data_IF_937743498564
#
_entry.id   IF_937743498564
#
_cell.length_a   1.000
_cell.length_b   1.000
_cell.length_c   1.000
_cell.angle_alpha   90.00
_cell.angle_beta   90.00
_cell.angle_gamma   90.00
#
_symmetry.space_group_name_H-M   'P 1'
#
loop_
_entity.id
_entity.type
_entity.pdbx_description
1 polymer ?
#
# COMPACT_ATOMS: atom_id res chain seq x y z
N UNK A 1 -0.16 4.64 14.97
CA UNK A 1 -1.87 4.73 14.75
C UNK A 1 -1.53 3.41 13.01
N UNK A 2 -2.51 2.45 13.00
CA UNK A 2 -2.39 1.41 12.17
C UNK A 2 -3.57 1.54 11.30
N UNK A 3 -3.77 1.18 10.06
CA UNK A 3 -5.11 1.12 9.69
C UNK A 3 -4.85 0.07 8.27
N UNK A 4 -5.84 -0.13 8.41
CA UNK A 4 -6.25 -1.47 6.95
C UNK A 4 -7.21 -1.22 5.56
N UNK A 5 -7.22 -0.47 4.64
CA UNK A 5 -8.18 -0.08 4.05
C UNK A 5 -8.55 -1.21 2.78
N UNK A 6 -9.90 -1.56 3.18
CA UNK A 6 -10.68 -1.96 1.56
C UNK A 6 -12.05 -0.78 1.08
N UNK A 7 -11.44 -0.79 -0.25
CA UNK A 7 -11.98 -0.10 -1.21
C UNK A 7 -12.21 1.52 -0.17
N UNK A 8 -13.25 2.27 -0.10
CA UNK A 8 -13.17 3.88 0.34
C UNK A 8 -13.46 3.20 2.13
N UNK A 9 -13.56 2.57 3.00
CA UNK A 9 -13.65 2.48 4.16
C UNK A 9 -11.74 1.76 4.31
N UNK A 10 -12.12 2.14 6.16
CA UNK A 10 -10.51 1.80 6.54
C UNK A 10 -11.46 1.27 8.26
N UNK A 11 -10.31 0.46 8.21
CA UNK A 11 -10.17 -0.84 9.98
C UNK A 11 -8.59 0.52 10.26
N UNK A 12 -9.38 1.11 11.63
CA UNK A 12 -8.16 2.09 12.58
C UNK A 12 -8.06 1.77 13.75
N UNK A 13 -6.76 1.20 14.42
CA UNK A 13 -5.77 0.63 15.08
C UNK A 13 -5.06 1.64 15.90
N UNK A 14 -5.78 2.50 16.48
CA UNK A 14 -5.03 4.00 17.18
C UNK A 14 -3.94 3.45 17.97
N UNK A 15 -4.09 2.61 18.66
CA UNK A 15 -3.02 2.14 20.05
C UNK A 15 -1.94 1.43 19.37
N UNK A 16 -1.98 1.19 18.29
CA UNK A 16 -0.94 0.08 17.41
C UNK A 16 0.05 0.64 16.39
N UNK A 17 1.38 0.68 16.65
CA UNK A 17 2.17 0.66 15.02
C UNK A 17 2.65 -0.18 14.26
N UNK A 18 2.31 -0.38 13.17
CA UNK A 18 2.94 -1.70 12.29
C UNK A 18 4.22 -1.84 12.91
N UNK A 19 4.91 -1.45 13.66
CA UNK A 19 6.51 -2.22 14.14
C UNK A 19 6.12 -3.22 15.01
N UNK A 20 4.83 -3.16 15.59
CA UNK A 20 4.76 -3.89 16.85
C UNK A 20 4.04 -4.85 16.31
N UNK A 21 3.57 -5.06 15.01
CA UNK A 21 2.39 -6.47 14.49
C UNK A 21 3.94 -7.33 14.11
N UNK A 22 3.91 -8.39 14.54
CA UNK A 22 4.25 -9.54 13.98
C UNK A 22 3.61 -10.76 12.92
N UNK A 23 3.99 -10.61 11.45
CA UNK A 23 3.24 -11.58 10.80
C UNK A 23 3.28 -13.05 10.20
N UNK A 24 4.58 -13.21 11.39
CA UNK A 24 5.38 -14.63 11.13
C UNK A 24 4.69 -15.30 12.12
N UNK A 25 4.00 -15.69 12.71
CA UNK A 25 2.75 -16.10 13.94
C UNK A 25 3.12 -17.44 13.92
N UNK A 26 3.37 -18.04 14.89
CA UNK A 26 3.52 -19.74 14.57
C UNK A 26 1.91 -20.15 15.38
N UNK A 27 1.70 -21.33 14.22
CA UNK A 27 0.25 -22.02 14.86
C UNK A 27 -0.44 -21.96 16.32
N UNK A 28 0.84 -21.94 17.36
CA UNK A 28 -0.06 -21.72 18.46
C UNK A 28 -0.58 -20.83 19.13
N UNK A 29 0.07 -19.73 18.35
CA UNK A 29 -0.27 -18.43 18.79
C UNK A 29 -1.91 -18.15 17.78
N UNK A 30 -2.48 -18.87 16.98
CA UNK A 30 -3.82 -18.57 15.99
C UNK A 30 -4.96 -18.88 16.97
N UNK A 31 -4.79 -20.07 17.71
CA UNK A 31 -5.98 -20.72 18.38
C UNK A 31 -6.29 -20.28 19.84
N UNK A 32 -6.06 -19.04 20.03
CA UNK A 32 -6.77 -18.43 21.45
C UNK A 32 -8.33 -17.83 21.20
N UNK A 33 -9.06 -18.31 22.17
CA UNK A 33 -10.36 -16.96 21.71
C UNK A 33 -10.92 -15.83 21.09
N UNK A 34 -9.63 -14.61 21.72
CA UNK A 34 -9.65 -13.18 21.47
C UNK A 34 -8.94 -13.37 19.82
N UNK A 35 -8.43 -14.55 19.53
CA UNK A 35 -7.85 -14.09 18.22
C UNK A 35 -8.89 -14.58 17.55
N UNK A 36 -9.46 -15.90 17.63
CA UNK A 36 -10.97 -16.36 17.03
C UNK A 36 -12.01 -15.30 16.62
N UNK A 37 -11.79 -14.40 18.20
CA UNK A 37 -12.90 -13.40 17.84
C UNK A 37 -12.63 -12.12 17.08
N UNK A 38 -11.54 -11.74 16.79
CA UNK A 38 -10.86 -11.04 16.17
C UNK A 38 -10.78 -11.46 14.59
N UNK A 39 -10.93 -12.64 14.73
CA UNK A 39 -10.86 -13.36 12.75
C UNK A 39 -11.99 -13.34 12.35
N UNK A 40 -13.18 -13.42 12.96
CA UNK A 40 -14.66 -13.53 12.65
C UNK A 40 -15.34 -11.90 12.72
N UNK A 41 -14.70 -11.04 13.34
CA UNK A 41 -15.10 -9.86 12.80
C UNK A 41 -14.87 -9.66 11.90
N UNK A 42 -13.42 -9.73 11.19
CA UNK A 42 -12.56 -9.08 10.30
C UNK A 42 -13.35 -9.83 9.14
N UNK A 43 -13.81 -11.39 9.03
CA UNK A 43 -14.28 -11.83 8.39
C UNK A 43 -15.63 -11.66 7.54
N UNK A 44 -16.23 -10.79 8.90
CA UNK A 44 -17.40 -9.62 9.07
C UNK A 44 -17.67 -8.74 8.32
N UNK A 45 -16.51 -8.01 8.40
CA UNK A 45 -16.60 -6.96 8.24
C UNK A 45 -16.32 -6.95 6.47
N UNK A 46 -15.36 -7.45 6.12
CA UNK A 46 -14.88 -7.92 4.93
C UNK A 46 -15.93 -8.22 4.40
N UNK A 47 -17.23 -8.55 4.44
CA UNK A 47 -18.16 -8.91 3.34
C UNK A 47 -19.22 -7.91 3.48
N UNK A 48 -19.76 -7.26 4.60
CA UNK A 48 -20.74 -6.47 5.07
C UNK A 48 -20.63 -5.15 4.10
N UNK A 49 -21.33 -4.35 3.74
CA UNK A 49 -21.58 -3.02 3.28
C UNK A 49 -21.06 -1.80 3.71
N UNK A 50 -20.57 -1.99 4.31
CA UNK A 50 -20.22 -0.31 5.70
C UNK A 50 -19.48 0.11 4.47
N UNK A 51 -19.96 1.64 4.68
CA UNK A 51 -19.24 2.94 3.78
C UNK A 51 -18.43 3.35 4.67
N UNK A 52 -18.49 3.14 6.30
CA UNK A 52 -17.98 3.76 7.42
C UNK A 52 -17.01 3.36 7.70
N UNK A 53 -15.45 4.17 8.24
CA UNK A 53 -14.46 3.77 9.33
C UNK A 53 -15.17 2.77 10.38
N UNK A 54 -14.01 2.08 10.71
CA UNK A 54 -14.38 1.03 12.12
C UNK A 54 -13.23 1.47 12.85
N UNK A 55 -13.56 2.06 14.03
CA UNK A 55 -11.94 1.88 15.08
C UNK A 55 -11.90 1.04 16.42
N UNK A 56 -11.41 0.11 16.00
CA UNK A 56 -10.68 -1.06 17.50
C UNK A 56 -9.89 -0.39 18.03
N UNK A 57 -10.54 -0.34 19.28
CA UNK A 57 -9.21 -0.15 20.60
C UNK A 57 -9.55 -0.93 21.48
N UNK A 58 -8.05 -1.40 22.21
CA UNK A 58 -7.64 -2.04 23.12
C UNK A 58 -7.25 -3.67 23.19
N UNK A 59 -6.79 -2.94 21.79
CA UNK A 59 -7.04 -4.67 21.12
C UNK A 59 -4.88 -4.81 21.37
N UNK A 60 -4.22 -6.02 21.51
CA UNK A 60 -2.71 -5.97 21.94
C UNK A 60 -2.27 -6.28 20.33
N UNK A 61 -0.80 -5.75 19.88
CA UNK A 61 -0.76 -6.30 18.70
C UNK A 61 -0.31 -8.19 18.19
N UNK A 62 0.10 -8.34 19.47
CA UNK A 62 0.21 -9.96 19.49
C UNK A 62 -1.02 -10.74 18.63
N UNK A 63 -2.58 -10.42 19.43
CA UNK A 63 -3.77 -10.64 19.02
C UNK A 63 -4.26 -9.78 17.53
N UNK A 64 -3.79 -9.02 17.36
CA UNK A 64 -4.08 -8.56 15.77
C UNK A 64 -3.32 -9.20 14.72
N UNK A 65 -1.80 -9.41 15.18
CA UNK A 65 -0.99 -10.22 14.55
C UNK A 65 -1.44 -11.72 13.83
N UNK A 66 -2.01 -12.16 14.89
CA UNK A 66 -2.45 -13.54 15.11
C UNK A 66 -3.71 -13.62 14.33
N UNK A 67 -3.92 -12.90 14.09
CA UNK A 67 -5.71 -12.34 13.64
C UNK A 67 -5.65 -12.25 12.11
N UNK A 68 -4.68 -11.04 11.74
CA UNK A 68 -4.33 -10.84 10.26
C UNK A 68 -3.80 -12.10 9.81
N UNK A 69 -3.03 -12.70 10.38
CA UNK A 69 -2.15 -13.84 9.74
C UNK A 69 -3.41 -15.47 9.29
N UNK A 70 -4.46 -15.14 9.79
CA UNK A 70 -5.54 -16.28 9.92
C UNK A 70 -6.43 -15.40 9.20
N UNK A 71 -6.51 -14.41 9.00
CA UNK A 71 -7.72 -14.08 8.05
C UNK A 71 -7.44 -14.27 6.44
N UNK A 72 -6.10 -13.68 6.41
CA UNK A 72 -5.28 -13.29 4.96
C UNK A 72 -4.19 -14.10 4.94
N UNK A 73 -3.96 -13.87 3.12
CA UNK A 73 -3.02 -13.98 2.75
C UNK A 73 -2.05 -13.19 2.60
N UNK A 74 -1.12 -12.96 2.99
CA UNK A 74 0.28 -11.58 2.64
C UNK A 74 0.49 -11.77 1.18
N UNK A 75 0.39 -10.86 0.78
CA UNK A 75 0.88 -10.16 -0.35
C UNK A 75 1.82 -8.77 -0.85
N UNK A 76 3.07 -8.52 -0.38
CA UNK A 76 3.22 -7.74 -0.10
C UNK A 76 4.15 -7.46 -1.36
N UNK A 77 3.78 -5.97 -1.30
CA UNK A 77 4.54 -4.88 -2.35
C UNK A 77 5.96 -4.04 -2.33
N UNK A 78 6.10 -3.26 -3.48
CA UNK A 78 6.70 -2.58 -2.85
C UNK A 78 6.37 -1.35 -4.18
N UNK A 79 6.93 0.31 -3.65
CA UNK A 79 6.58 1.14 -5.06
C UNK A 79 7.73 2.44 -4.41
N UNK A 80 7.44 3.35 -5.42
CA UNK A 80 7.77 5.03 -5.53
C UNK A 80 6.79 5.75 -5.46
N UNK A 81 7.25 6.76 -5.09
CA UNK A 81 7.07 8.34 -5.37
C UNK A 81 8.22 9.02 -6.38
N UNK A 82 8.20 8.94 -7.60
CA UNK A 82 9.46 9.48 -8.14
C UNK A 82 9.08 10.33 -8.55
N UNK A 83 10.87 11.43 -7.95
CA UNK A 83 10.28 13.36 -8.39
C UNK A 83 11.70 13.59 -9.57
N UNK A 84 11.02 14.54 -9.90
CA UNK A 84 12.13 15.41 -10.98
C UNK A 84 11.03 16.47 -11.29
N UNK A 85 12.63 17.82 -11.02
CA UNK A 85 11.78 18.88 -11.24
C UNK A 85 10.34 19.51 -10.98
N UNK A 86 10.60 19.25 -9.15
CA UNK A 86 9.53 19.47 -8.52
C UNK A 86 8.02 19.11 -8.98
N UNK A 87 7.94 17.99 -9.38
CA UNK A 87 7.15 16.84 -9.73
C UNK A 87 7.22 15.81 -8.96
N UNK A 88 6.13 15.43 -8.96
CA UNK A 88 5.87 13.74 -9.02
C UNK A 88 5.31 12.50 -10.34
N UNK A 89 5.86 11.53 -10.41
CA UNK A 89 5.46 10.64 -11.77
C UNK A 89 4.26 10.08 -10.78
N UNK A 90 3.01 9.48 -11.38
CA UNK A 90 1.61 8.95 -11.34
C UNK A 90 1.59 8.27 -12.47
N UNK A 91 0.84 6.89 -12.29
CA UNK A 91 0.26 6.33 -13.65
C UNK A 91 -0.73 6.12 -13.51
N UNK A 92 -1.77 6.06 -14.76
CA UNK A 92 -2.48 5.32 -14.99
C UNK A 92 -3.35 4.18 -14.75
N UNK A 93 -4.05 3.45 -13.78
CA UNK A 93 -3.95 1.98 -13.75
C UNK A 93 -5.51 1.87 -13.97
N UNK A 94 -6.37 1.17 -14.59
CA UNK A 94 -7.64 0.93 -14.95
C UNK A 94 -8.41 2.06 -14.79
N UNK A 95 -8.06 2.94 -15.63
CA UNK A 95 -8.49 4.39 -15.04
C UNK A 95 -8.68 5.16 -13.79
N UNK A 96 -7.83 4.89 -13.16
CA UNK A 96 -7.53 5.58 -11.81
C UNK A 96 -6.27 5.89 -11.60
N UNK A 97 -6.01 7.16 -11.15
CA UNK A 97 -4.59 7.63 -10.62
C UNK A 97 -3.98 6.96 -9.64
N UNK A 98 -2.76 6.06 -10.00
CA UNK A 98 -2.20 5.49 -8.53
C UNK A 98 -0.91 5.81 -8.73
N UNK A 99 0.20 5.35 -7.93
CA UNK A 99 1.69 4.99 -7.71
C UNK A 99 1.96 3.82 -8.58
N UNK A 100 3.37 3.59 -9.33
CA UNK A 100 4.29 2.62 -9.61
C UNK A 100 4.30 2.66 -8.61
N UNK A 101 3.97 0.72 -8.60
CA UNK A 101 4.29 -0.35 -7.25
C UNK A 101 4.10 -2.06 -7.94
N UNK A 102 4.76 -2.99 -7.48
CA UNK A 102 3.92 -4.35 -7.53
C UNK A 102 4.67 -5.64 -6.51
N UNK A 103 4.43 -6.49 -6.86
CA UNK A 103 4.87 -7.92 -5.57
C UNK A 103 6.05 -7.62 -5.65
N UNK A 104 6.72 -7.91 -4.36
CA UNK A 104 7.95 -8.20 -4.04
C UNK A 104 8.18 -10.00 -4.34
N UNK A 105 9.09 -9.82 -4.90
CA UNK A 105 9.75 -11.30 -5.83
C UNK A 105 10.04 -12.12 -4.65
N UNK A 106 9.82 -13.62 -4.74
CA UNK A 106 11.01 -14.56 -3.79
C UNK A 106 12.52 -14.19 -3.90
N UNK A 107 12.82 -13.68 -2.14
CA UNK A 107 14.08 -13.15 -1.90
C UNK A 107 14.35 -12.24 -2.40
N UNK A 108 14.13 -11.38 -2.92
CA UNK A 108 14.04 -9.81 -3.41
C UNK A 108 13.86 -8.91 -1.78
N UNK A 109 14.72 -8.02 -1.26
CA UNK A 109 14.18 -6.64 -0.44
C UNK A 109 12.98 -6.16 -1.08
N UNK A 110 12.55 -5.39 -0.04
CA UNK A 110 11.34 -3.96 -0.56
C UNK A 110 12.28 -2.81 -1.31
N UNK A 111 13.38 -2.80 -1.20
CA UNK A 111 14.11 -1.51 -1.89
C UNK A 111 14.49 -1.74 -3.35
N UNK A 112 15.16 -3.24 -3.53
CA UNK A 112 15.07 -3.78 -5.05
C UNK A 112 13.84 -3.53 -5.59
N UNK A 113 12.61 -4.22 -4.64
CA UNK A 113 10.71 -4.43 -5.75
C UNK A 113 10.96 -2.99 -6.14
N UNK A 114 10.91 -2.11 -5.35
CA UNK A 114 10.51 -0.50 -5.74
C UNK A 114 11.33 -0.11 -6.79
N UNK A 115 12.58 -0.19 -7.04
CA UNK A 115 13.43 0.32 -7.86
C UNK A 115 13.01 -0.87 -9.25
N UNK A 116 12.83 -1.65 -9.49
CA UNK A 116 12.38 -2.86 -10.07
C UNK A 116 11.05 -2.49 -11.26
N UNK A 117 10.05 -2.58 -10.14
CA UNK A 117 8.75 -2.41 -10.24
C UNK A 117 8.28 -0.70 -11.04
N UNK A 118 9.09 0.40 -10.54
CA UNK A 118 8.89 1.57 -10.81
C UNK A 118 9.86 1.53 -12.50
N UNK A 119 10.45 0.89 -12.62
CA UNK A 119 11.29 1.03 -13.92
C UNK A 119 10.56 0.39 -15.07
N UNK A 120 9.92 -1.15 -14.52
CA UNK A 120 9.08 -2.01 -15.45
C UNK A 120 7.47 -0.97 -15.71
N UNK A 121 6.81 -0.94 -14.31
CA UNK A 121 5.32 0.12 -14.66
C UNK A 121 5.81 1.28 -15.39
N UNK A 122 7.14 2.43 -15.32
CA UNK A 122 6.87 3.40 -16.27
C UNK A 122 7.75 4.10 -17.55
N UNK A 123 8.65 2.95 -17.34
CA UNK A 123 10.02 2.95 -18.37
C UNK A 123 11.02 4.12 -17.67
N UNK A 124 11.10 4.21 -16.67
CA UNK A 124 11.60 5.52 -15.74
C UNK A 124 13.61 4.60 -15.72
N UNK A 125 14.28 5.18 -15.97
CA UNK A 125 15.80 4.68 -15.78
C UNK A 125 16.51 5.54 -14.53
N UNK A 126 17.84 5.35 -13.90
CA UNK A 126 18.51 6.19 -13.30
C UNK A 126 17.79 6.37 -12.04
N UNK A 127 17.15 5.59 -11.20
CA UNK A 127 16.53 5.56 -10.47
C UNK A 127 17.10 5.68 -8.85
N UNK A 128 17.22 6.11 -7.82
CA UNK A 128 17.68 6.28 -6.32
C UNK A 128 16.60 6.66 -5.61
N UNK A 129 17.18 5.64 -4.57
CA UNK A 129 16.27 5.91 -3.41
C UNK A 129 17.03 7.03 -2.86
N UNK A 130 15.94 7.65 -1.71
CA UNK A 130 16.35 8.81 -1.20
C UNK A 130 15.99 8.64 0.82
N UNK A 131 14.95 7.95 0.75
CA UNK A 131 14.11 7.23 2.02
C UNK A 131 13.32 6.33 1.75
N UNK A 132 13.18 5.64 3.17
CA UNK A 132 12.07 5.35 3.06
C UNK A 132 10.50 6.22 3.35
N UNK A 133 9.40 5.45 2.40
CA UNK A 133 8.19 6.37 3.14
C UNK A 133 7.39 5.79 3.97
N UNK A 134 6.30 6.05 4.93
CA UNK A 134 5.22 5.28 5.34
C UNK A 134 4.72 4.11 4.70
N UNK A 135 4.25 2.65 5.19
CA UNK A 135 3.70 1.83 4.28
C UNK A 135 1.97 1.75 4.84
N UNK A 136 1.51 1.61 3.24
CA UNK A 136 0.10 1.24 3.18
C UNK A 136 -0.39 0.27 3.29
N UNK A 137 -2.01 -0.06 3.61
CA UNK A 137 -1.98 -1.25 4.18
C UNK A 137 -3.46 -1.78 3.23
N UNK A 138 -3.81 -2.33 2.09
CA UNK A 138 -4.67 -2.70 2.05
C UNK A 138 -5.35 -4.05 1.63
N UNK A 139 -6.72 -4.55 1.99
CA UNK A 139 -6.83 -5.70 1.58
C UNK A 139 -7.80 -5.69 0.20
N UNK A 140 -7.85 -7.24 -0.47
CA UNK A 140 -8.38 -7.17 -1.74
C UNK A 140 -9.14 -8.79 -1.83
N UNK A 141 -9.72 -9.05 -2.64
CA UNK A 141 -10.33 -10.67 -2.62
C UNK A 141 -9.83 -11.03 -4.02
N UNK A 142 -9.15 -12.13 -3.87
CA UNK A 142 -8.65 -12.33 -5.25
C UNK A 142 -8.75 -14.17 -5.12
N UNK A 143 -8.97 -14.61 -6.14
CA UNK A 143 -9.39 -16.37 -6.47
C UNK A 143 -9.92 -17.19 -5.12
N UNK A 144 -10.97 -16.52 -4.46
CA UNK A 144 -11.73 -16.34 -3.40
C UNK A 144 -10.66 -16.24 -2.07
N UNK A 145 -9.49 -15.84 -2.43
CA UNK A 145 -8.94 -16.05 -0.91
C UNK A 145 -8.53 -14.24 -0.63
N UNK A 146 -8.93 -14.01 0.62
CA UNK A 146 -8.47 -12.58 1.37
C UNK A 146 -6.96 -12.42 1.30
N UNK A 147 -6.39 -11.60 1.01
CA UNK A 147 -5.23 -10.89 0.64
C UNK A 147 -5.16 -9.82 1.44
N UNK A 148 -4.22 -9.65 2.27
CA UNK A 148 -3.80 -8.31 2.71
C UNK A 148 -2.03 -8.18 2.36
N UNK A 149 -2.29 -6.79 1.80
CA UNK A 149 -1.03 -6.14 0.64
C UNK A 149 -0.92 -4.81 1.31
N UNK A 150 0.73 -5.40 2.18
CA UNK A 150 1.32 -4.12 3.01
C UNK A 150 2.35 -3.88 1.70
N UNK A 151 2.50 -2.22 0.70
CA UNK A 151 3.08 -1.77 0.07
C UNK A 151 3.98 -1.19 0.84
N UNK A 152 5.12 -1.32 0.66
CA UNK A 152 6.52 0.00 1.01
C UNK A 152 7.04 0.49 0.08
N UNK A 153 6.73 1.93 0.61
CA UNK A 153 6.92 3.19 -0.24
C UNK A 153 8.24 4.02 0.43
N UNK A 154 9.40 4.17 -1.22
CA UNK A 154 10.35 4.69 -1.01
C UNK A 154 10.27 6.39 -2.00
N UNK A 155 10.37 7.05 -0.99
CA UNK A 155 11.11 8.29 -2.42
C UNK A 155 12.51 8.14 -2.84
N UNK A 156 11.95 8.69 -4.20
CA UNK A 156 13.30 8.42 -5.11
C UNK A 156 13.24 9.53 -6.00
N UNK A 157 14.70 9.84 -6.58
CA UNK A 157 14.88 10.64 -7.76
C UNK A 157 15.09 9.64 -9.11
N UNK A 158 14.92 9.95 -10.28
CA UNK A 158 15.05 9.88 -11.47
C UNK A 158 16.41 11.19 -12.36
N UNK A 159 17.20 10.15 -13.04
CA UNK A 159 17.67 11.22 -13.69
C UNK A 159 17.18 10.99 -15.16
N UNK A 160 16.83 10.35 -16.03
CA UNK A 160 15.78 10.71 -17.01
C UNK A 160 14.41 10.51 -17.25
N UNK A 161 13.59 11.98 -16.90
CA UNK A 161 12.25 11.93 -16.34
C UNK A 161 11.63 11.81 -17.83
N UNK A 162 12.75 12.52 -19.03
CA UNK A 162 11.49 12.45 -20.20
C UNK A 162 11.47 10.95 -20.96
N UNK A 163 11.96 10.08 -20.54
CA UNK A 163 11.94 8.77 -21.27
C UNK A 163 10.97 7.67 -20.51
N UNK A 164 9.16 7.82 -20.44
CA UNK A 164 8.54 7.20 -20.42
C UNK A 164 7.67 5.75 -21.20
N UNK A 165 7.35 4.84 -20.82
CA UNK A 165 6.89 3.69 -21.07
C UNK A 165 6.48 3.09 -20.29
N UNK A 166 4.84 3.16 -20.36
CA UNK A 166 3.62 2.75 -19.90
C UNK A 166 3.64 1.05 -20.23
N UNK A 167 3.68 0.12 -19.08
CA UNK A 167 4.17 -1.19 -19.24
C UNK A 167 2.00 -1.79 -19.49
N UNK A 168 2.09 -1.25 -20.47
CA UNK A 168 0.21 -1.70 -20.92
C UNK A 168 -0.30 -3.00 -20.87
N UNK A 169 0.55 -4.15 -20.41
CA UNK A 169 0.39 -5.48 -20.08
C UNK A 169 -0.27 -5.70 -18.89
N UNK A 170 0.19 -5.09 -17.69
CA UNK A 170 -0.57 -4.71 -16.97
C UNK A 170 -1.60 -3.77 -16.70
N UNK A 171 -2.17 -3.32 -17.66
CA UNK A 171 -3.01 -1.94 -17.42
C UNK A 171 -2.64 -0.45 -17.51
N UNK A 172 -1.70 -0.50 -17.32
CA UNK A 172 -0.83 0.85 -17.40
C UNK A 172 -1.19 1.74 -18.50
N UNK A 173 -1.75 2.74 -18.08
CA UNK A 173 -1.94 3.62 -20.12
C UNK A 173 -1.47 5.10 -19.76
N UNK A 174 -1.07 5.32 -18.95
CA UNK A 174 -0.17 6.71 -18.91
C UNK A 174 0.77 6.79 -17.76
N UNK A 175 1.53 7.08 -18.16
CA UNK A 175 2.92 7.68 -16.83
C UNK A 175 2.78 9.49 -16.77
N UNK A 176 2.42 10.18 -16.05
CA UNK A 176 2.34 11.46 -15.89
C UNK A 176 3.10 11.87 -14.68
N UNK A 177 4.29 13.26 -15.24
CA UNK A 177 4.60 13.87 -13.90
C UNK A 177 3.89 14.97 -13.54
N UNK A 178 3.33 15.03 -12.17
CA UNK A 178 2.57 15.63 -11.63
C UNK A 178 3.07 16.67 -10.73
N UNK A 179 2.14 17.88 -10.98
CA UNK A 179 2.90 19.04 -9.90
C UNK A 179 1.99 19.38 -8.85
N UNK A 180 2.55 20.19 -7.69
CA UNK A 180 1.80 20.57 -6.90
C UNK A 180 -0.24 21.16 -7.02
N UNK A 181 0.10 21.63 -8.44
CA UNK A 181 -1.31 22.06 -8.97
C UNK A 181 -2.13 20.99 -8.62
N UNK A 182 -1.54 19.62 -8.93
CA UNK A 182 -2.47 18.52 -9.72
C UNK A 182 -2.61 17.49 -8.25
N UNK A 183 -1.78 18.15 -7.58
CA UNK A 183 -1.92 16.63 -6.37
C UNK A 183 -3.52 16.55 -5.23
N UNK A 184 -3.91 17.97 -5.10
CA UNK A 184 -5.33 17.43 -4.43
C UNK A 184 -6.10 17.10 -5.33
N UNK A 185 -6.63 17.61 -6.68
CA UNK A 185 -6.88 16.50 -7.71
C UNK A 185 -6.22 14.79 -7.68
N UNK A 186 -5.06 14.36 -7.70
CA UNK A 186 -4.65 13.36 -7.66
C UNK A 186 -4.93 12.41 -6.30
N UNK A 187 -4.98 13.45 -4.87
CA UNK A 187 -5.27 12.67 -3.19
C UNK A 187 -6.39 12.01 -3.77
N UNK A 188 -7.68 12.96 -3.98
CA UNK A 188 -9.03 12.72 -4.40
C UNK A 188 -9.65 11.97 -5.52
N UNK A 189 -8.39 11.51 -6.69
CA UNK A 189 -8.62 10.97 -7.18
C UNK A 189 -8.10 9.16 -7.13
N UNK A 190 -7.23 9.14 -6.35
CA UNK A 190 -6.09 7.78 -6.57
C UNK A 190 -6.96 6.86 -5.39
N UNK A 191 -6.35 5.65 -5.35
CA UNK A 191 -6.40 4.83 -3.82
C UNK A 191 -6.50 5.50 -2.41
N UNK A 192 -7.63 5.41 -1.94
CA UNK A 192 -7.84 6.21 -0.50
C UNK A 192 -6.62 5.82 -0.03
N UNK A 193 -5.95 4.23 0.18
CA UNK A 193 -4.87 3.68 1.03
C UNK A 193 -3.53 4.48 0.60
N UNK A 194 -3.94 5.00 -0.41
CA UNK A 194 -2.64 5.98 -0.85
C UNK A 194 -2.55 7.28 -0.45
N UNK A 195 -3.98 8.19 -0.88
CA UNK A 195 -3.83 9.46 -0.39
C UNK A 195 -3.93 9.76 1.37
N UNK A 196 -4.56 8.56 2.50
CA UNK A 196 -4.32 8.50 3.79
C UNK A 196 -2.83 8.53 4.48
N UNK A 197 -1.99 7.45 3.34
CA UNK A 197 -0.81 7.35 3.66
C UNK A 197 0.33 8.14 3.55
N UNK A 198 0.21 8.52 2.36
CA UNK A 198 1.33 9.09 1.83
C UNK A 198 1.11 10.69 1.40
N UNK A 199 -0.39 11.05 1.39
CA UNK A 199 -1.04 12.67 0.96
C UNK A 199 0.00 13.62 2.20
N UNK A 200 0.36 13.34 3.00
CA UNK A 200 1.22 14.53 3.99
C UNK A 200 2.49 14.36 3.40
N UNK A 201 3.30 13.33 2.80
CA UNK A 201 4.61 12.95 2.09
C UNK A 201 4.70 13.81 1.11
N UNK A 202 3.43 13.80 0.03
CA UNK A 202 3.30 14.56 -1.40
C UNK A 202 3.79 15.68 -1.12
N UNK A 203 2.88 16.29 -0.08
CA UNK A 203 2.62 17.88 0.12
C UNK A 203 3.87 18.21 0.70
N UNK A 204 4.98 17.42 1.19
CA UNK A 204 6.04 17.70 1.67
C UNK A 204 7.19 18.31 0.85
N UNK A 205 7.03 17.14 -0.30
CA UNK A 205 8.19 17.13 -0.90
C UNK A 205 8.01 17.83 -2.56
N UNK A 206 7.24 18.35 -3.20
CA UNK A 206 6.53 19.37 -3.99
C UNK A 206 6.44 20.70 -3.80
#
# INVERSE_FOLDING_TARGET
MYKIFYEQRALIFPNIEEKELDLDVTSTQLESYEVEKIHNFLRQWLVVNLTEDVTIDGLSPEVLSAALVRTFRLAPAAGGVVLADGQFAAIERHGIPDLPKGHIEEGEDAATAALREVEEETGLTGLTIIRQLPTSWHCYLYEDEWRLKPTYWFLMNTSDPDHTNPQTDEDITEVTFLSEYDLEWFLKNTYRSIADTLGEELKTEN
#
